data_IF_332323358305
#
_entry.id   IF_332323358305
#
_cell.length_a   1.000
_cell.length_b   1.000
_cell.length_c   1.000
_cell.angle_alpha   90.00
_cell.angle_beta   90.00
_cell.angle_gamma   90.00
#
_symmetry.space_group_name_H-M   'P 1'
#
loop_
_entity.id
_entity.type
_entity.pdbx_description
1 polymer ?
#
# COMPACT_ATOMS: atom_id res chain seq x y z
N UNK A 1 11.36 -30.09 2.96
CA UNK A 1 9.76 -29.59 3.20
C UNK A 1 9.43 -28.97 4.41
N UNK A 2 10.62 -28.59 5.17
CA UNK A 2 10.24 -27.56 6.73
C UNK A 2 10.15 -26.07 6.24
N UNK A 3 10.88 -25.40 5.07
CA UNK A 3 10.95 -24.08 4.64
C UNK A 3 9.67 -23.57 3.71
N UNK A 4 8.95 -24.08 3.17
CA UNK A 4 7.45 -23.44 2.78
C UNK A 4 6.57 -22.71 4.09
N UNK A 5 6.50 -23.36 5.13
CA UNK A 5 5.68 -23.34 6.00
C UNK A 5 6.17 -21.48 6.94
N UNK A 6 7.45 -21.57 6.20
CA UNK A 6 8.29 -20.32 7.03
C UNK A 6 7.58 -19.25 6.13
N UNK A 7 7.09 -19.22 5.14
CA UNK A 7 7.03 -18.50 4.39
C UNK A 7 5.14 -18.22 4.44
N UNK A 8 4.98 -18.91 5.19
CA UNK A 8 3.63 -19.06 5.16
C UNK A 8 2.57 -19.12 6.63
N UNK A 9 2.82 -18.28 7.23
CA UNK A 9 1.95 -18.45 8.80
C UNK A 9 2.44 -17.57 10.10
N UNK A 10 2.02 -16.28 9.75
CA UNK A 10 0.80 -15.09 10.20
C UNK A 10 0.79 -13.87 10.45
N UNK A 11 -0.16 -13.60 9.61
CA UNK A 11 -0.56 -12.30 9.15
C UNK A 11 -1.15 -11.88 10.36
N UNK A 12 -0.45 -11.12 11.31
CA UNK A 12 -0.95 -10.95 12.49
C UNK A 12 -1.73 -9.10 12.19
N UNK A 13 -1.43 -8.38 11.04
CA UNK A 13 -2.23 -7.44 10.73
C UNK A 13 -4.00 -7.30 10.39
N UNK A 14 -4.26 -6.64 11.06
CA UNK A 14 -5.98 -6.37 11.02
C UNK A 14 -6.12 -5.84 9.52
N UNK A 15 -7.62 -6.14 9.18
CA UNK A 15 -7.91 -6.28 7.54
C UNK A 15 -7.61 -4.69 6.98
N UNK A 16 -7.82 -3.94 8.00
CA UNK A 16 -7.45 -2.34 7.83
C UNK A 16 -6.18 -2.02 7.47
N UNK A 17 -5.33 -2.29 7.76
CA UNK A 17 -3.56 -2.37 7.85
C UNK A 17 -3.39 -3.23 6.70
N UNK A 18 -3.52 -4.00 6.18
CA UNK A 18 -3.44 -4.79 4.91
C UNK A 18 -4.14 -4.25 3.63
N UNK A 19 -5.45 -3.60 3.64
CA UNK A 19 -6.01 -2.67 2.84
C UNK A 19 -5.75 -1.81 2.34
N UNK A 20 -4.60 -0.85 3.25
CA UNK A 20 -4.23 0.32 2.96
C UNK A 20 -2.82 0.54 2.87
N UNK A 21 -2.67 -0.52 3.33
CA UNK A 21 -0.82 -1.32 3.11
C UNK A 21 -0.77 -1.51 1.40
N UNK A 22 -1.96 -2.63 1.02
CA UNK A 22 -2.27 -2.84 -0.64
C UNK A 22 -1.82 -1.57 -1.14
N UNK A 23 -3.50 -0.44 -0.80
CA UNK A 23 -3.31 0.76 -1.32
C UNK A 23 -1.92 1.67 -1.74
N UNK A 24 -1.43 1.72 -0.67
CA UNK A 24 -0.06 2.49 -0.39
C UNK A 24 1.38 2.10 -1.19
N UNK A 25 1.15 1.66 -2.59
CA UNK A 25 2.35 1.33 -3.63
C UNK A 25 2.79 2.76 -3.72
N UNK A 26 4.06 2.57 -3.17
CA UNK A 26 5.09 3.65 -3.18
C UNK A 26 5.42 4.36 -5.05
N UNK A 27 4.65 4.66 -5.77
CA UNK A 27 4.52 5.20 -7.04
C UNK A 27 4.88 6.57 -7.40
N UNK A 28 5.41 7.19 -6.82
CA UNK A 28 6.08 8.60 -7.19
C UNK A 28 7.15 8.65 -7.69
N UNK A 29 8.33 9.11 -6.93
CA UNK A 29 9.84 9.66 -7.44
C UNK A 29 10.40 8.63 -8.56
N UNK A 30 10.41 7.35 -8.10
CA UNK A 30 10.90 5.80 -8.61
C UNK A 30 10.65 6.00 -10.20
N UNK A 31 8.94 6.38 -10.39
CA UNK A 31 8.02 5.82 -11.56
C UNK A 31 8.86 7.36 -12.61
N UNK A 32 8.99 8.44 -11.65
CA UNK A 32 9.02 9.34 -12.51
C UNK A 32 10.75 9.47 -13.43
N UNK A 33 11.71 8.74 -12.34
CA UNK A 33 12.95 8.98 -12.76
C UNK A 33 13.11 7.71 -13.71
N UNK A 34 12.01 6.09 -13.65
CA UNK A 34 12.46 5.84 -15.04
C UNK A 34 11.79 6.20 -16.30
N UNK A 35 11.14 7.17 -16.04
CA UNK A 35 10.45 7.76 -16.74
C UNK A 35 11.08 8.04 -17.87
N UNK A 36 12.07 8.98 -17.59
CA UNK A 36 13.11 9.75 -17.96
C UNK A 36 14.29 9.02 -19.20
N UNK A 37 14.31 7.42 -18.67
CA UNK A 37 15.08 6.83 -18.85
C UNK A 37 14.90 6.35 -20.52
N UNK A 38 13.94 6.11 -20.98
CA UNK A 38 13.47 5.67 -22.89
C UNK A 38 13.89 6.56 -23.42
N UNK A 39 13.61 7.90 -23.25
CA UNK A 39 13.71 8.94 -23.36
C UNK A 39 15.33 9.40 -23.64
N UNK A 40 16.06 9.24 -22.16
CA UNK A 40 17.73 9.73 -22.59
C UNK A 40 18.81 8.41 -23.51
N UNK A 41 17.58 7.81 -23.87
CA UNK A 41 18.38 5.96 -24.47
C UNK A 41 17.97 6.43 -26.09
N UNK A 42 17.50 7.28 -26.52
CA UNK A 42 16.85 7.65 -27.70
C UNK A 42 15.86 6.24 -28.44
N UNK A 43 15.28 5.89 -27.57
CA UNK A 43 14.20 4.95 -27.93
C UNK A 43 12.82 5.79 -28.37
N UNK A 44 13.08 5.09 -30.05
CA UNK A 44 11.42 5.59 -30.67
C UNK A 44 9.96 5.35 -29.69
N UNK A 45 9.35 6.22 -29.54
CA UNK A 45 8.14 6.80 -28.82
C UNK A 45 8.53 6.85 -27.33
N UNK A 46 9.80 7.14 -26.85
CA UNK A 46 10.04 7.43 -25.40
C UNK A 46 9.62 8.27 -24.80
N UNK A 47 9.27 9.11 -25.60
CA UNK A 47 8.28 10.97 -25.12
C UNK A 47 6.60 10.15 -24.70
N UNK A 48 6.23 9.29 -25.79
CA UNK A 48 4.96 8.37 -25.20
C UNK A 48 4.94 8.23 -23.89
N UNK A 49 5.73 7.32 -23.70
CA UNK A 49 5.77 6.48 -21.98
C UNK A 49 6.38 7.37 -21.49
N UNK A 50 6.73 8.57 -21.58
CA UNK A 50 7.67 9.60 -20.64
C UNK A 50 5.92 10.31 -20.22
N UNK A 51 4.97 10.55 -21.13
CA UNK A 51 3.55 11.66 -21.02
C UNK A 51 2.84 10.81 -19.98
N UNK A 52 2.72 9.23 -20.26
CA UNK A 52 1.54 8.66 -20.00
C UNK A 52 2.21 8.51 -18.70
N UNK A 53 3.27 8.09 -17.68
CA UNK A 53 3.92 7.68 -17.02
C UNK A 53 3.71 8.79 -15.78
N UNK A 54 4.10 10.14 -16.30
CA UNK A 54 4.14 11.73 -15.55
C UNK A 54 2.26 11.69 -15.42
N UNK A 55 1.48 11.67 -16.42
CA UNK A 55 0.52 11.41 -15.91
C UNK A 55 -0.40 10.91 -15.35
N UNK A 56 -0.07 9.41 -15.00
CA UNK A 56 -0.28 8.05 -14.32
C UNK A 56 0.14 8.31 -12.79
N UNK A 57 1.54 9.38 -12.33
CA UNK A 57 1.47 9.64 -10.92
C UNK A 57 0.59 10.22 -10.35
N UNK A 58 -0.14 11.44 -10.57
CA UNK A 58 -0.89 12.07 -10.03
C UNK A 58 -2.28 11.45 -10.06
N UNK A 59 -2.68 10.78 -11.06
CA UNK A 59 -3.89 10.22 -11.39
C UNK A 59 -3.98 8.75 -10.20
N UNK A 60 -3.02 7.65 -10.17
CA UNK A 60 -2.40 6.90 -9.21
C UNK A 60 -2.93 7.39 -7.21
N UNK A 61 -2.10 8.92 -7.62
CA UNK A 61 -2.02 9.21 -6.24
C UNK A 61 -3.77 9.32 -5.46
N UNK A 62 -4.32 10.39 -6.79
CA UNK A 62 -5.47 10.41 -6.95
C UNK A 62 -6.32 9.09 -5.93
N UNK A 63 -6.28 8.12 -7.00
CA UNK A 63 -7.13 6.90 -6.92
C UNK A 63 -6.84 6.57 -5.64
N UNK A 64 -5.38 6.04 -4.93
CA UNK A 64 -5.13 5.62 -3.65
C UNK A 64 -5.28 6.96 -2.63
N UNK A 65 -5.78 8.07 -2.75
CA UNK A 65 -6.67 8.80 -1.83
C UNK A 65 -7.75 9.00 -1.56
N UNK A 66 -8.51 8.30 -2.55
CA UNK A 66 -9.88 8.06 -2.78
C UNK A 66 -10.03 6.60 -2.19
N UNK A 67 -9.40 5.54 -2.32
CA UNK A 67 -9.82 4.02 -1.95
C UNK A 67 -9.32 4.36 -0.26
N UNK A 68 -8.51 4.78 0.09
CA UNK A 68 -8.06 4.91 1.87
C UNK A 68 -9.37 6.07 2.09
N UNK A 69 -10.08 6.70 1.67
CA UNK A 69 -11.15 7.49 2.20
C UNK A 69 -12.30 6.43 2.44
N UNK A 70 -12.54 5.94 1.09
CA UNK A 70 -13.74 4.66 1.44
C UNK A 70 -13.05 3.41 2.33
N UNK A 71 -11.55 2.89 2.56
CA UNK A 71 -11.43 2.28 3.51
C UNK A 71 -12.04 2.03 5.03
N UNK A 72 -11.69 3.71 4.99
CA UNK A 72 -12.22 4.47 6.11
C UNK A 72 -14.36 3.98 6.42
N UNK A 73 -14.84 4.74 5.19
CA UNK A 73 -16.05 4.35 5.33
C UNK A 73 -16.56 2.97 5.69
N UNK A 74 -17.42 2.87 6.69
CA UNK A 74 -18.08 1.84 7.41
C UNK A 74 -19.44 1.03 6.61
N UNK A 75 -19.81 2.30 5.16
CA UNK A 75 -20.57 1.74 4.62
C UNK A 75 -20.19 0.66 3.19
N UNK A 76 -18.67 1.21 2.88
CA UNK A 76 -18.16 0.29 2.09
C UNK A 76 -17.30 -0.61 2.48
N UNK A 77 -17.13 -0.62 4.00
CA UNK A 77 -16.52 -2.15 4.09
C UNK A 77 -17.38 -3.29 4.16
N UNK A 78 -18.28 -2.88 4.75
CA UNK A 78 -19.68 -3.99 4.73
C UNK A 78 -19.99 -4.61 2.73
N UNK A 79 -19.64 -3.81 1.75
CA UNK A 79 -19.36 -4.12 0.49
C UNK A 79 -18.06 -4.73 -0.04
N UNK A 80 -17.54 -4.57 0.59
CA UNK A 80 -15.63 -5.54 0.22
C UNK A 80 -15.07 -6.41 1.25
N UNK A 81 -16.35 -6.45 2.55
CA UNK A 81 -15.98 -7.63 3.47
C UNK A 81 -16.53 -9.17 2.32
N UNK A 82 -16.81 -8.88 1.29
CA UNK A 82 -17.11 -10.48 0.40
C UNK A 82 -16.01 -10.45 -0.17
N UNK A 83 -15.02 -9.43 -0.40
CA UNK A 83 -13.97 -10.26 -1.49
C UNK A 83 -12.75 -9.75 -0.42
N UNK A 84 -13.08 -10.04 1.01
CA UNK A 84 -11.40 -10.08 2.08
C UNK A 84 -11.86 -10.64 3.11
N UNK A 85 -13.01 -11.69 3.37
CA UNK A 85 -13.62 -12.67 3.56
C UNK A 85 -12.55 -13.76 4.74
N UNK A 86 -11.04 -13.83 3.75
CA UNK A 86 -10.00 -14.32 4.16
C UNK A 86 -10.00 -13.62 5.25
N UNK A 87 -9.59 -12.55 5.76
CA UNK A 87 -9.05 -11.63 6.79
C UNK A 87 -9.66 -11.35 8.80
N UNK A 88 -9.15 -12.29 9.34
CA UNK A 88 -10.07 -11.63 10.54
C UNK A 88 -10.11 -10.50 10.80
N UNK A 89 -10.66 -9.86 11.60
CA UNK A 89 -11.41 -8.54 12.24
C UNK A 89 -10.30 -8.54 12.94
N UNK A 90 -9.58 -7.60 13.96
CA UNK A 90 -9.08 -7.57 14.92
C UNK A 90 -9.18 -6.20 15.51
N UNK A 91 -10.25 -5.91 15.47
CA UNK A 91 -11.66 -5.08 16.15
C UNK A 91 -11.53 -5.97 17.94
N UNK A 92 -10.45 -6.64 17.99
CA UNK A 92 -10.04 -6.91 19.74
C UNK A 92 -8.65 -7.14 19.68
N UNK A 93 -7.90 -6.32 19.60
CA UNK A 93 -6.56 -6.73 20.52
C UNK A 93 -6.33 -4.92 20.16
N UNK A 94 -6.42 -4.21 20.96
CA UNK A 94 -5.57 -2.55 21.48
C UNK A 94 -5.26 -3.26 22.94
N UNK A 95 -4.14 -3.99 23.21
CA UNK A 95 -3.20 -3.64 24.15
C UNK A 95 -2.07 -2.96 23.50
N UNK A 96 -1.78 -1.56 24.36
CA UNK A 96 -0.97 -0.61 24.18
C UNK A 96 0.21 -0.94 23.85
N UNK A 97 0.70 -0.70 22.38
CA UNK A 97 1.91 -1.11 21.57
C UNK A 97 2.70 0.41 21.89
N UNK A 98 2.94 0.37 23.06
CA UNK A 98 3.53 1.64 23.98
C UNK A 98 4.50 1.83 25.19
N UNK A 99 5.10 0.61 25.12
CA UNK A 99 5.72 0.90 26.46
C UNK A 99 7.27 1.23 25.40
N UNK A 100 7.70 2.54 25.48
CA UNK A 100 8.93 2.98 24.66
C UNK A 100 9.83 2.70 26.36
N UNK A 101 10.73 2.00 26.33
CA UNK A 101 11.71 2.48 27.59
C UNK A 101 12.00 4.18 27.56
N UNK A 102 11.48 4.80 28.70
CA UNK A 102 11.88 5.92 29.14
C UNK A 102 13.56 5.77 29.27
N UNK A 103 14.62 5.48 28.67
CA UNK A 103 15.56 6.44 28.84
C UNK A 103 15.80 7.40 29.98
N UNK A 104 16.50 6.82 31.25
CA UNK A 104 16.43 7.94 32.41
C UNK A 104 17.29 8.85 32.32
N UNK A 105 16.58 10.00 32.55
CA UNK A 105 17.55 11.45 32.83
C UNK A 105 17.79 10.80 34.17
N UNK A 106 19.28 10.71 34.84
CA UNK A 106 20.26 10.92 35.75
C UNK A 106 21.32 11.90 35.63
#
# INVERSE_FOLDING_TARGET
FITVNVILAKQKYGKIDAMITTAMGPRGLACAVLATVPVQKGIVGGAWVQDTIFALIPMTIIFTAIFVVLAENDKFRQRINHLFGGYSDSTKEDKPVGAVPQESQV
#
